data_IF_106161304552
#
_entry.id   IF_106161304552
#
_cell.length_a   1.000
_cell.length_b   1.000
_cell.length_c   1.000
_cell.angle_alpha   90.00
_cell.angle_beta   90.00
_cell.angle_gamma   90.00
#
_symmetry.space_group_name_H-M   'P 1'
#
loop_
_entity.id
_entity.type
_entity.pdbx_description
1 polymer ?
#
# COMPACT_ATOMS: atom_id res chain seq x y z
N UNK A 1 -16.85 -15.27 9.65
CA UNK A 1 -16.19 -14.38 10.56
C UNK A 1 -15.53 -13.82 9.76
N UNK A 2 -16.12 -12.07 9.26
CA UNK A 2 -15.39 -11.36 8.43
C UNK A 2 -13.68 -10.80 9.62
N UNK A 3 -12.62 -10.96 8.60
CA UNK A 3 -11.59 -10.76 9.27
C UNK A 3 -11.55 -9.16 9.62
N UNK A 4 -11.18 -8.87 10.63
CA UNK A 4 -10.88 -7.27 11.13
C UNK A 4 -9.54 -6.60 10.19
N UNK A 5 -9.66 -5.65 9.46
CA UNK A 5 -8.45 -5.18 8.74
C UNK A 5 -7.15 -5.02 9.76
N UNK A 6 -7.88 -4.29 11.05
CA UNK A 6 -6.32 -3.88 11.69
C UNK A 6 -5.78 -5.58 12.31
N UNK A 7 -6.62 -6.59 12.35
CA UNK A 7 -6.71 -8.07 12.58
C UNK A 7 -4.74 -8.39 11.91
N UNK A 8 -5.32 -8.02 10.53
CA UNK A 8 -4.57 -8.48 9.37
C UNK A 8 -2.97 -6.70 9.38
N UNK A 9 -3.25 -5.96 9.89
CA UNK A 9 -2.10 -5.19 9.91
C UNK A 9 -1.10 -4.81 11.55
N UNK A 10 -1.70 -6.05 12.16
CA UNK A 10 -1.07 -6.54 13.22
C UNK A 10 -0.16 -7.55 12.91
N UNK A 11 -0.31 -7.94 11.66
CA UNK A 11 0.82 -9.49 11.31
C UNK A 11 2.17 -8.52 9.93
N UNK A 12 2.14 -7.21 10.57
CA UNK A 12 3.16 -6.88 9.26
C UNK A 12 4.32 -6.68 10.60
N UNK A 13 5.20 -7.03 10.37
CA UNK A 13 6.82 -7.17 10.94
C UNK A 13 7.19 -5.93 11.55
N UNK A 14 7.25 -5.57 12.60
CA UNK A 14 7.70 -4.39 13.26
C UNK A 14 9.52 -4.30 13.06
N UNK A 15 10.13 -3.79 11.95
CA UNK A 15 11.36 -3.97 12.38
C UNK A 15 12.09 -2.94 13.12
N UNK A 16 11.41 -2.04 13.81
CA UNK A 16 11.87 -1.04 14.70
C UNK A 16 12.56 -1.71 16.14
N UNK A 17 13.59 -1.37 16.67
CA UNK A 17 14.36 -1.63 17.77
C UNK A 17 13.14 -0.53 19.15
N UNK A 18 13.13 -1.99 20.33
CA UNK A 18 12.18 -1.66 21.30
C UNK A 18 11.98 0.09 21.48
N UNK A 19 12.75 0.69 21.94
CA UNK A 19 12.84 2.55 22.18
C UNK A 19 12.44 2.86 21.55
N UNK A 20 11.92 2.13 19.97
CA UNK A 20 10.96 3.06 18.70
C UNK A 20 9.98 3.09 19.07
N UNK A 21 9.78 1.76 19.65
CA UNK A 21 8.17 1.49 19.79
C UNK A 21 7.23 2.05 20.68
N UNK A 22 7.33 3.37 21.04
CA UNK A 22 6.73 3.91 21.65
C UNK A 22 4.59 3.77 21.30
N UNK A 23 4.68 4.05 20.40
CA UNK A 23 3.65 4.32 19.50
C UNK A 23 3.47 2.52 19.20
N UNK A 24 2.60 1.81 19.10
CA UNK A 24 2.10 0.66 18.00
C UNK A 24 2.13 1.06 16.36
N UNK A 25 3.21 -0.24 16.02
CA UNK A 25 2.71 0.26 14.17
C UNK A 25 1.39 -0.14 13.65
N UNK A 26 0.77 -1.35 14.14
CA UNK A 26 -0.62 -0.86 13.64
C UNK A 26 -1.95 0.24 14.25
N UNK A 27 -1.21 0.71 15.03
CA UNK A 27 -1.68 1.81 15.16
C UNK A 27 -1.61 2.89 14.56
N UNK A 28 -0.46 3.14 14.09
CA UNK A 28 0.34 4.31 13.24
C UNK A 28 -0.27 4.28 12.08
N UNK A 29 -0.37 2.69 11.34
CA UNK A 29 -0.70 2.64 10.33
C UNK A 29 -2.56 2.65 10.11
N UNK A 30 -3.15 2.47 10.58
CA UNK A 30 -4.45 2.72 11.13
C UNK A 30 -4.83 4.00 11.12
N UNK A 31 -3.77 4.95 12.00
CA UNK A 31 -4.03 6.47 11.81
C UNK A 31 -3.79 7.24 10.77
N UNK A 32 -2.91 6.47 9.93
CA UNK A 32 -2.20 7.17 8.83
C UNK A 32 -3.81 6.94 7.73
N UNK A 33 -4.10 6.02 7.62
CA UNK A 33 -5.40 5.24 6.46
C UNK A 33 -6.28 6.47 6.98
N UNK A 34 -7.02 6.45 8.07
CA UNK A 34 -8.12 7.04 8.35
C UNK A 34 -7.87 8.84 8.15
N UNK A 35 -6.78 9.29 8.08
CA UNK A 35 -6.22 10.43 7.39
C UNK A 35 -6.38 10.81 5.68
N UNK A 36 -5.88 9.64 5.34
CA UNK A 36 -5.64 9.66 3.77
C UNK A 36 -7.36 9.48 3.32
N UNK A 37 -7.74 8.70 3.96
CA UNK A 37 -9.10 8.39 3.86
C UNK A 37 -10.40 10.10 3.72
N UNK A 38 -9.31 10.81 4.76
CA UNK A 38 -10.04 12.28 4.95
C UNK A 38 -9.36 13.30 3.99
N UNK A 39 -8.90 12.44 2.92
CA UNK A 39 -8.15 13.44 1.78
C UNK A 39 -7.12 14.07 2.62
N UNK A 40 -6.59 13.68 3.46
CA UNK A 40 -5.24 14.16 3.95
C UNK A 40 -4.21 13.31 4.00
N UNK A 41 -3.20 13.88 3.12
CA UNK A 41 -1.90 13.07 2.62
C UNK A 41 -0.41 13.49 3.02
N UNK A 42 -0.24 14.54 3.24
CA UNK A 42 0.57 14.97 3.94
C UNK A 42 1.01 14.56 5.73
N UNK A 43 2.19 14.37 5.78
CA UNK A 43 2.79 13.94 7.39
C UNK A 43 2.51 14.42 8.34
N UNK A 44 2.68 16.17 8.13
CA UNK A 44 2.07 17.22 8.99
C UNK A 44 0.91 17.17 9.33
N UNK A 45 -0.03 17.21 8.03
CA UNK A 45 -1.67 16.85 7.82
C UNK A 45 -2.29 15.84 8.94
N UNK A 46 -1.52 14.95 8.49
CA UNK A 46 -1.91 13.33 9.42
C UNK A 46 -1.43 13.53 10.85
N UNK A 47 -0.27 14.29 11.01
CA UNK A 47 -0.04 14.57 12.55
C UNK A 47 -1.11 15.60 13.43
N UNK A 48 -1.44 16.40 12.43
CA UNK A 48 -2.37 17.42 12.66
C UNK A 48 -4.08 16.84 12.88
N UNK A 49 -4.37 15.58 12.26
CA UNK A 49 -5.33 14.98 12.20
C UNK A 49 -5.43 13.93 13.18
N UNK A 50 -4.37 13.28 13.44
CA UNK A 50 -4.44 12.74 14.50
C UNK A 50 -4.66 13.37 16.24
N UNK A 51 -3.99 14.56 16.58
CA UNK A 51 -4.01 15.78 17.18
C UNK A 51 -5.79 16.21 17.53
N UNK A 52 -6.15 16.17 16.37
CA UNK A 52 -6.94 17.00 16.35
C UNK A 52 -8.94 15.92 16.97
N UNK A 53 -8.35 14.61 16.43
CA UNK A 53 -9.13 13.79 16.73
C UNK A 53 -8.67 12.57 18.19
N UNK A 54 -8.07 13.54 18.52
CA UNK A 54 -7.32 12.64 19.60
C UNK A 54 -7.72 11.78 20.72
N UNK A 55 -9.17 12.04 21.21
CA UNK A 55 -9.94 11.92 21.96
C UNK A 55 -10.33 10.69 21.89
N UNK A 56 -11.17 10.84 20.43
CA UNK A 56 -11.74 9.01 19.93
C UNK A 56 -10.53 8.26 19.48
N UNK A 57 -9.71 8.40 19.01
CA UNK A 57 -8.64 7.62 18.30
C UNK A 57 -7.92 7.50 19.38
N UNK A 58 -7.48 8.05 20.68
CA UNK A 58 -7.60 6.82 22.22
C UNK A 58 -7.87 5.99 22.48
N UNK A 59 -9.79 6.41 22.92
CA UNK A 59 -10.58 5.67 23.02
C UNK A 59 -10.73 4.42 22.04
N UNK A 60 -10.91 4.84 20.77
CA UNK A 60 -11.11 3.68 19.85
C UNK A 60 -9.49 2.33 19.45
N UNK A 61 -8.72 3.04 19.41
CA UNK A 61 -7.50 2.17 19.55
C UNK A 61 -6.68 1.82 20.52
N UNK A 62 -7.19 1.94 21.64
CA UNK A 62 -6.74 2.08 22.92
C UNK A 62 -5.20 2.33 23.38
N UNK A 63 -5.56 3.88 23.23
CA UNK A 63 -3.50 4.07 22.70
C UNK A 63 -2.79 4.38 24.45
N UNK A 64 -2.10 3.68 24.30
CA UNK A 64 -1.80 3.46 25.79
C UNK A 64 -1.29 5.17 25.78
N UNK A 65 -1.26 5.54 27.49
CA UNK A 65 -0.36 6.89 27.64
C UNK A 65 -0.94 8.11 26.84
N UNK A 66 -2.52 8.16 26.00
CA UNK A 66 -3.19 9.11 25.41
C UNK A 66 -2.18 9.89 24.85
N UNK A 67 -1.33 9.71 23.98
CA UNK A 67 -0.37 10.01 22.76
C UNK A 67 -0.34 9.65 21.51
N UNK A 68 -0.71 11.00 20.52
CA UNK A 68 -0.72 10.48 19.38
C UNK A 68 0.51 10.35 18.57
N UNK A 69 0.81 9.97 17.83
CA UNK A 69 2.10 9.81 16.84
C UNK A 69 2.34 11.14 16.63
N UNK A 70 3.61 11.85 16.58
CA UNK A 70 4.37 12.93 15.87
C UNK A 70 4.61 12.84 14.79
N UNK A 71 4.76 13.91 13.52
CA UNK A 71 5.76 13.95 12.43
C UNK A 71 6.96 13.25 12.34
N UNK A 72 7.99 13.55 13.30
CA UNK A 72 8.89 12.38 13.18
C UNK A 72 9.01 11.04 13.37
N UNK A 73 7.89 11.03 14.32
CA UNK A 73 7.57 9.16 14.54
C UNK A 73 6.93 8.75 13.15
N UNK A 74 5.87 9.70 12.83
CA UNK A 74 4.71 8.94 11.01
C UNK A 74 5.98 8.67 10.34
N UNK A 75 7.16 9.87 10.18
CA UNK A 75 8.44 10.16 8.76
C UNK A 75 9.13 8.36 8.99
N UNK A 76 9.56 8.22 10.00
CA UNK A 76 10.68 7.55 10.69
C UNK A 76 9.99 6.25 10.56
N UNK A 77 8.65 5.84 10.45
CA UNK A 77 7.90 4.53 10.20
C UNK A 77 7.87 4.28 9.31
N UNK A 78 6.92 5.36 8.54
CA UNK A 78 6.22 5.26 7.29
C UNK A 78 8.00 4.75 6.44
N UNK A 79 8.62 5.06 6.19
CA UNK A 79 9.79 5.21 5.61
C UNK A 79 10.73 3.71 5.58
N UNK A 80 10.16 3.00 6.64
CA UNK A 80 10.30 1.88 7.27
C UNK A 80 9.46 0.90 6.70
N UNK A 81 8.60 0.96 6.34
CA UNK A 81 7.43 0.00 5.93
C UNK A 81 7.40 -0.58 4.58
N UNK A 82 7.49 -1.42 4.33
CA UNK A 82 7.90 -2.16 2.95
C UNK A 82 6.50 -1.99 2.59
N UNK A 83 6.51 -1.35 0.91
CA UNK A 83 4.91 -1.29 0.56
C UNK A 83 4.37 -3.08 0.33
N UNK A 84 5.36 -4.02 -0.61
CA UNK A 84 4.97 -5.02 -1.42
C UNK A 84 4.29 -5.80 0.38
N UNK A 85 4.69 -5.42 1.44
CA UNK A 85 4.08 -6.42 2.73
C UNK A 85 3.28 -5.70 3.28
N UNK A 86 2.62 -4.17 2.85
CA UNK A 86 1.71 -3.98 3.08
C UNK A 86 0.48 -4.28 2.00
N UNK A 87 1.19 -4.42 0.86
CA UNK A 87 0.17 -4.66 -0.29
C UNK A 87 -0.92 -6.03 -0.18
N UNK A 88 0.53 -6.89 0.06
CA UNK A 88 -0.29 -8.63 0.25
C UNK A 88 -1.22 -8.72 1.56
N UNK A 89 -1.02 -7.89 2.44
CA UNK A 89 -1.76 -7.65 3.56
C UNK A 89 -3.00 -7.45 3.46
N UNK A 90 -3.46 -6.14 2.41
CA UNK A 90 -4.81 -5.80 1.81
C UNK A 90 -5.31 -6.95 0.82
N UNK A 91 -4.34 -7.71 0.22
CA UNK A 91 -5.37 -8.57 -0.73
C UNK A 91 -5.40 -9.65 -0.09
N UNK A 92 -4.27 -10.49 1.03
CA UNK A 92 -5.48 -11.21 2.09
C UNK A 92 -6.61 -10.83 2.74
N UNK A 93 -6.63 -9.82 3.33
CA UNK A 93 -7.77 -9.23 3.68
C UNK A 93 -8.80 -8.90 2.61
N UNK A 94 -8.84 -8.57 1.66
CA UNK A 94 -9.87 -8.89 0.36
C UNK A 94 -10.17 -9.91 0.09
N UNK A 95 -9.67 -10.91 0.00
CA UNK A 95 -9.51 -12.44 -0.07
C UNK A 95 -10.76 -12.96 1.03
N UNK A 96 -10.03 -13.09 2.38
CA UNK A 96 -10.77 -13.47 3.57
C UNK A 96 -11.48 -13.02 3.70
N UNK A 97 -12.19 -12.13 3.47
CA UNK A 97 -13.74 -11.24 3.55
C UNK A 97 -14.89 -11.51 2.27
N UNK A 98 -14.26 -12.31 1.36
CA UNK A 98 -15.28 -12.23 -0.06
C UNK A 98 -15.65 -10.71 -0.52
N UNK A 99 -14.58 -9.50 -0.83
CA UNK A 99 -14.79 -8.53 -1.06
C UNK A 99 -14.31 -8.22 -2.58
N UNK A 100 -14.07 -9.44 -2.91
CA UNK A 100 -13.76 -9.60 -4.80
C UNK A 100 -14.81 -10.61 -5.41
N UNK A 101 -15.85 -9.79 -6.34
CA UNK A 101 -16.74 -10.77 -7.19
C UNK A 101 -15.59 -11.32 -8.33
N UNK A 102 -15.59 -13.11 -8.16
CA UNK A 102 -14.86 -13.68 -8.89
C UNK A 102 -14.95 -13.33 -10.40
N UNK A 103 -16.20 -12.90 -11.30
CA UNK A 103 -16.29 -12.61 -12.38
C UNK A 103 -15.67 -11.23 -13.02
N UNK A 104 -14.95 -10.40 -12.30
CA UNK A 104 -14.39 -9.55 -12.30
C UNK A 104 -13.33 -9.68 -13.29
N UNK A 105 -13.44 -8.24 -13.83
CA UNK A 105 -12.31 -7.56 -14.77
C UNK A 105 -10.97 -7.41 -14.02
N UNK A 106 -9.93 -7.64 -14.56
CA UNK A 106 -8.79 -6.86 -13.90
C UNK A 106 -8.24 -5.72 -14.54
N UNK A 107 -7.69 -4.87 -14.36
CA UNK A 107 -6.71 -3.73 -14.67
C UNK A 107 -5.59 -4.00 -14.55
N UNK A 108 -4.88 -4.11 -15.18
CA UNK A 108 -3.34 -3.80 -14.92
C UNK A 108 -2.85 -2.40 -15.70
N UNK A 109 -2.82 -1.76 -14.77
CA UNK A 109 -2.37 -0.56 -15.15
C UNK A 109 -0.74 -0.33 -14.33
N UNK A 110 0.48 0.67 -14.92
CA UNK A 110 1.51 1.00 -14.37
C UNK A 110 1.38 2.35 -14.75
N UNK A 111 2.16 2.75 -13.46
CA UNK A 111 1.92 4.31 -12.78
C UNK A 111 3.69 5.13 -12.74
N UNK A 112 4.11 5.82 -13.17
CA UNK A 112 5.43 6.28 -12.86
C UNK A 112 5.22 7.01 -11.52
N UNK A 113 6.39 7.21 -11.02
CA UNK A 113 5.93 8.40 -9.59
C UNK A 113 7.21 9.16 -9.93
N UNK A 114 7.18 10.21 -10.48
CA UNK A 114 7.75 10.96 -11.04
C UNK A 114 8.86 11.74 -9.97
N UNK A 115 8.28 12.20 -8.81
CA UNK A 115 8.45 12.84 -7.41
C UNK A 115 9.79 11.99 -6.85
N UNK A 116 10.14 11.03 -7.36
CA UNK A 116 11.13 9.78 -6.49
C UNK A 116 11.91 10.12 -7.62
N UNK A 117 12.42 10.84 -8.72
CA UNK A 117 13.33 11.07 -9.64
C UNK A 117 14.88 10.74 -8.75
N UNK A 118 15.44 10.26 -9.00
CA UNK A 118 16.92 10.17 -9.06
C UNK A 118 17.78 10.66 -9.97
N UNK A 119 19.22 10.81 -10.43
CA UNK A 119 19.88 11.20 -10.99
C UNK A 119 19.15 11.96 -12.38
N UNK A 120 18.84 13.57 -12.49
CA UNK A 120 18.21 13.89 -12.92
C UNK A 120 19.13 14.87 -14.21
N UNK A 121 20.12 14.77 -14.43
CA UNK A 121 20.92 15.07 -15.01
C UNK A 121 21.69 13.85 -16.40
N UNK A 122 21.08 12.87 -15.65
CA UNK A 122 21.56 11.13 -16.46
C UNK A 122 20.38 11.09 -17.68
N UNK A 123 20.89 10.39 -18.76
CA UNK A 123 20.32 10.61 -20.04
C UNK A 123 19.09 9.22 -18.82
N UNK A 124 20.02 8.51 -18.81
CA UNK A 124 18.94 6.96 -17.83
C UNK A 124 18.43 7.35 -16.60
N UNK A 125 17.24 8.35 -16.15
CA UNK A 125 16.54 8.74 -15.23
C UNK A 125 16.01 7.62 -14.33
N UNK A 126 16.51 7.52 -13.50
CA UNK A 126 15.78 6.14 -12.47
C UNK A 126 15.13 6.77 -11.41
N UNK A 127 13.41 6.19 -11.68
CA UNK A 127 12.40 6.24 -10.88
C UNK A 127 11.92 5.60 -10.39
N UNK A 128 10.80 5.13 -9.62
CA UNK A 128 9.62 4.61 -8.89
C UNK A 128 8.37 4.33 -9.64
N UNK A 129 8.25 3.24 -10.08
CA UNK A 129 7.08 2.82 -10.41
C UNK A 129 5.92 1.82 -9.74
N UNK A 130 4.88 2.41 -9.83
CA UNK A 130 3.87 0.83 -9.28
C UNK A 130 3.05 0.07 -10.50
N UNK A 131 3.07 -0.88 -10.37
CA UNK A 131 1.52 -1.56 -11.31
C UNK A 131 0.89 -2.12 -9.97
N UNK A 132 -0.52 -1.80 -10.76
CA UNK A 132 -1.49 -2.31 -9.75
C UNK A 132 -2.42 -2.85 -10.64
N UNK A 133 -3.24 -4.20 -9.40
CA UNK A 133 -4.29 -4.91 -10.45
C UNK A 133 -5.64 -4.39 -10.35
N UNK A 134 -6.41 -3.97 -10.49
CA UNK A 134 -7.57 -2.94 -10.23
C UNK A 134 -8.99 -3.89 -10.87
N UNK A 135 -9.62 -4.52 -10.09
CA UNK A 135 -11.07 -4.91 -9.68
C UNK A 135 -12.47 -4.03 -10.55
N UNK A 136 -12.61 -4.41 -11.64
CA UNK A 136 -13.88 -3.00 -11.86
C UNK A 136 -14.92 -2.83 -11.17
N UNK A 137 -15.45 -4.15 -11.41
CA UNK A 137 -16.73 -4.05 -10.58
C UNK A 137 -16.91 -4.18 -9.24
N UNK A 138 -16.10 -4.66 -8.02
CA UNK A 138 -15.80 -4.51 -6.84
C UNK A 138 -14.95 -3.07 -6.57
N UNK A 139 -14.34 -2.32 -7.44
CA UNK A 139 -14.02 -1.00 -7.10
C UNK A 139 -12.68 -0.81 -6.41
N UNK A 140 -11.91 -2.42 -6.24
CA UNK A 140 -10.78 -2.57 -5.60
C UNK A 140 -9.71 -2.51 -6.34
N UNK A 141 -8.27 -2.39 -5.59
CA UNK A 141 -6.96 -2.53 -5.93
C UNK A 141 -6.80 -3.52 -4.95
N UNK A 142 -6.39 -4.63 -5.96
CA UNK A 142 -6.25 -5.99 -5.66
C UNK A 142 -4.83 -6.28 -4.74
N UNK A 143 -3.45 -5.46 -5.73
CA UNK A 143 -2.31 -5.88 -5.17
C UNK A 143 -1.47 -4.99 -5.95
N UNK A 144 -0.46 -4.43 -5.58
CA UNK A 144 0.18 -3.34 -6.31
C UNK A 144 1.90 -3.84 -5.70
N UNK A 145 2.48 -3.71 -6.93
CA UNK A 145 3.78 -3.75 -6.49
C UNK A 145 4.93 -2.49 -7.66
N UNK A 146 6.23 -2.27 -6.62
CA UNK A 146 6.81 -1.28 -6.73
C UNK A 146 8.29 -1.78 -7.34
N UNK A 147 8.64 -0.96 -8.37
CA UNK A 147 9.94 -1.48 -8.97
C UNK A 147 10.37 -0.38 -9.69
N UNK A 148 11.83 0.12 -9.81
CA UNK A 148 12.91 1.13 -10.08
C UNK A 148 12.99 0.35 -11.57
N UNK A 149 12.95 1.81 -12.27
CA UNK A 149 12.97 1.56 -14.02
C UNK A 149 14.14 1.19 -14.50
N UNK A 150 15.60 1.45 -13.72
CA UNK A 150 16.62 1.20 -14.16
C UNK A 150 16.82 -0.36 -13.66
N UNK A 151 16.45 -1.09 -12.78
CA UNK A 151 16.59 -3.18 -12.60
C UNK A 151 15.31 -3.38 -13.30
N UNK A 152 14.68 -3.14 -14.04
CA UNK A 152 13.49 -3.82 -14.49
C UNK A 152 12.61 -3.07 -14.80
N UNK A 153 12.13 -3.96 -15.82
CA UNK A 153 10.75 -3.32 -17.09
C UNK A 153 9.48 -3.73 -16.32
N UNK A 154 8.20 -2.76 -16.86
CA UNK A 154 7.43 -3.27 -16.48
C UNK A 154 6.46 -4.98 -16.61
N UNK A 155 6.60 -5.06 -17.51
CA UNK A 155 6.41 -6.66 -18.19
C UNK A 155 6.52 -7.43 -17.17
N UNK A 156 7.82 -8.05 -17.05
CA UNK A 156 8.10 -9.01 -15.69
C UNK A 156 7.31 -8.49 -14.42
N UNK A 157 7.20 -7.87 -14.04
CA UNK A 157 6.35 -7.17 -12.71
C UNK A 157 4.95 -7.54 -13.13
N UNK A 158 4.39 -6.96 -14.11
CA UNK A 158 2.69 -7.53 -14.41
C UNK A 158 2.83 -8.89 -14.34
N UNK A 159 4.04 -9.88 -15.40
CA UNK A 159 3.61 -10.86 -14.86
C UNK A 159 3.99 -11.82 -13.41
N UNK A 160 4.87 -11.52 -12.74
CA UNK A 160 5.37 -11.30 -11.33
C UNK A 160 3.95 -10.95 -10.34
N UNK A 161 3.18 -10.24 -10.54
CA UNK A 161 1.72 -9.57 -10.05
C UNK A 161 0.71 -10.63 -10.71
N UNK A 162 0.88 -10.91 -11.50
CA UNK A 162 -0.62 -11.84 -12.15
C UNK A 162 -0.14 -13.21 -11.33
N UNK A 163 0.59 -13.69 -11.43
CA UNK A 163 1.42 -15.23 -10.73
C UNK A 163 1.20 -15.12 -9.25
N UNK A 164 1.41 -13.70 -8.02
CA UNK A 164 1.17 -13.14 -6.92
C UNK A 164 -0.34 -13.31 -6.98
N UNK A 165 -1.20 -12.82 -7.66
CA UNK A 165 -2.67 -12.94 -7.36
C UNK A 165 -3.34 -14.48 -7.35
N UNK A 166 -2.77 -15.17 -7.95
CA UNK A 166 -3.17 -16.57 -7.58
C UNK A 166 -4.62 -16.65 -7.33
N UNK A 167 -5.17 -16.60 -8.40
CA UNK A 167 -6.90 -16.18 -8.53
C UNK A 167 -6.98 -16.48 -9.76
N UNK A 168 -7.45 -18.00 -10.26
CA UNK A 168 -8.11 -18.03 -11.08
C UNK A 168 -9.42 -17.86 -11.76
N UNK A 169 -10.16 -17.83 -12.83
CA UNK A 169 -10.99 -17.47 -13.87
C UNK A 169 -11.59 -16.24 -13.77
N UNK A 170 -10.19 -15.22 -13.86
CA UNK A 170 -10.47 -13.90 -14.14
C UNK A 170 -9.89 -13.51 -15.25
N UNK A 171 -10.46 -12.25 -15.78
CA UNK A 171 -10.36 -11.88 -17.32
C UNK A 171 -9.15 -10.62 -17.23
N UNK A 172 -8.02 -10.63 -17.11
CA UNK A 172 -7.08 -9.72 -17.41
C UNK A 172 -7.02 -8.54 -18.72
N UNK A 173 -7.08 -7.20 -18.56
CA UNK A 173 -7.42 -6.14 -19.55
C UNK A 173 -5.88 -5.77 -19.11
N UNK A 174 -5.01 -5.12 -20.56
CA UNK A 174 -3.36 -4.74 -20.20
C UNK A 174 -3.56 -4.14 -21.20
N UNK A 175 -2.68 -2.90 -21.42
CA UNK A 175 -2.03 -1.94 -22.04
C UNK A 175 -1.59 -2.97 -23.69
N UNK A 176 -1.77 -2.14 -24.64
CA UNK A 176 -0.71 -2.87 -26.12
C UNK A 176 0.61 -2.91 -25.92
N UNK A 177 1.12 -2.42 -25.02
CA UNK A 177 2.84 -2.65 -25.21
C UNK A 177 2.49 -3.93 -24.32
N UNK A 178 1.64 -4.63 -23.24
CA UNK A 178 2.11 -6.21 -23.26
C UNK A 178 1.54 -6.84 -24.26
N UNK A 179 0.78 -7.00 -25.21
CA UNK A 179 0.56 -7.57 -26.57
C UNK A 179 1.34 -8.23 -26.95
N UNK A 180 2.97 -7.72 -27.44
CA UNK A 180 3.90 -8.08 -28.20
C UNK A 180 4.08 -9.51 -27.49
N UNK A 181 3.90 -10.63 -28.40
CA UNK A 181 4.79 -11.53 -28.74
C UNK A 181 6.02 -11.63 -28.36
N UNK A 182 7.15 -12.44 -27.85
CA UNK A 182 8.12 -12.41 -27.95
C UNK A 182 8.76 -13.35 -29.21
N UNK A 183 9.28 -12.44 -30.36
CA UNK A 183 9.57 -13.61 -31.42
C UNK A 183 10.63 -14.08 -31.25
#
# INVERSE_FOLDING_TARGET
MKTLLTTKLAQITDVRRAEGTRHDLTTIIIITIMAIMSQIYSLRGIETFAKRHKADLVKFLNIRKDRVPSYPTLRRVLLTLDFNDMAEIFKQWIVENNLLDYKDWISLDGKSIKSTLSDYHSPDQNFVSIVSAFAHNSGIVLLSRSYQNKKTSEIPVVEGLIKALGLQELTFTLDALHSKKNS
#
